data_IF_242513147565
#
_entry.id   IF_242513147565
#
_cell.length_a   1.000
_cell.length_b   1.000
_cell.length_c   1.000
_cell.angle_alpha   90.00
_cell.angle_beta   90.00
_cell.angle_gamma   90.00
#
_symmetry.space_group_name_H-M   'P 1'
#
loop_
_entity.id
_entity.type
_entity.pdbx_description
1 polymer ?
#
# COMPACT_ATOMS: atom_id res chain seq x y z
N UNK A 1 12.23 27.68 -34.99
CA UNK A 1 10.79 27.29 -33.82
C UNK A 1 11.00 26.24 -32.99
N UNK A 2 11.94 26.71 -32.03
CA UNK A 2 12.03 25.37 -31.03
C UNK A 2 11.03 24.93 -30.55
N UNK A 3 10.49 23.54 -30.37
CA UNK A 3 9.90 23.16 -29.61
C UNK A 3 9.43 23.25 -28.31
N UNK A 4 8.57 23.85 -27.30
CA UNK A 4 8.62 24.14 -26.25
C UNK A 4 8.70 22.68 -25.13
N UNK A 5 9.43 21.90 -24.42
CA UNK A 5 9.19 21.33 -23.83
C UNK A 5 7.93 20.92 -22.80
N UNK A 6 7.44 20.09 -23.62
CA UNK A 6 6.23 19.32 -22.76
C UNK A 6 6.83 19.33 -21.22
N UNK A 7 6.53 20.56 -20.25
CA UNK A 7 6.19 20.29 -18.78
C UNK A 7 5.78 19.20 -18.59
N UNK A 8 5.81 17.72 -18.60
CA UNK A 8 5.30 17.05 -17.78
C UNK A 8 4.77 17.15 -16.70
N UNK A 9 2.95 17.89 -16.48
CA UNK A 9 2.67 17.79 -15.38
C UNK A 9 2.69 16.91 -14.80
N UNK A 10 3.60 16.73 -13.65
CA UNK A 10 4.17 16.06 -12.12
C UNK A 10 2.60 15.27 -12.19
N UNK A 11 1.96 14.38 -12.24
CA UNK A 11 0.74 14.17 -11.89
C UNK A 11 0.95 13.57 -10.34
N UNK A 12 -0.03 14.16 -9.39
CA UNK A 12 0.06 13.49 -8.15
C UNK A 12 -0.72 11.75 -8.58
N UNK A 13 0.13 11.04 -8.37
CA UNK A 13 -0.38 9.57 -8.51
C UNK A 13 -0.97 9.33 -7.26
N UNK A 14 -1.90 8.33 -7.42
CA UNK A 14 -2.39 7.08 -6.24
C UNK A 14 -2.33 5.78 -6.29
N UNK A 15 -1.39 5.62 -5.13
CA UNK A 15 -0.63 4.29 -5.34
C UNK A 15 -1.00 3.34 -4.06
N UNK A 16 -1.08 2.37 -4.26
CA UNK A 16 -1.18 1.38 -3.35
C UNK A 16 -0.47 -0.01 -3.26
N UNK A 17 0.43 -0.08 -2.15
CA UNK A 17 1.50 -1.01 -2.09
C UNK A 17 0.48 -2.19 -0.95
N UNK A 18 0.90 -3.36 -1.55
CA UNK A 18 0.20 -4.31 -0.87
C UNK A 18 1.51 -5.18 -0.42
N UNK A 19 1.96 -5.22 0.77
CA UNK A 19 2.86 -6.36 1.64
C UNK A 19 2.42 -7.19 2.48
N UNK A 20 2.91 -8.97 2.27
CA UNK A 20 2.58 -9.79 3.46
C UNK A 20 3.41 -9.00 4.88
N UNK A 21 3.89 -8.81 5.11
CA UNK A 21 4.70 -8.21 6.22
C UNK A 21 4.88 -6.38 6.63
N UNK A 22 4.28 -6.58 6.82
CA UNK A 22 4.13 -4.94 8.15
C UNK A 22 4.70 -4.47 9.51
N UNK A 23 4.92 -3.27 9.77
CA UNK A 23 4.67 -2.81 10.95
C UNK A 23 3.46 -3.47 11.54
N UNK A 24 3.75 -3.98 12.95
CA UNK A 24 4.91 -3.81 13.56
C UNK A 24 5.90 -4.62 13.72
N UNK A 25 6.18 -5.14 12.42
CA UNK A 25 7.22 -6.19 12.18
C UNK A 25 8.78 -5.64 11.73
N UNK A 26 9.58 -5.57 12.18
CA UNK A 26 10.61 -5.42 11.16
C UNK A 26 11.68 -6.25 10.85
N UNK A 27 11.86 -6.00 9.52
CA UNK A 27 12.75 -6.88 8.94
C UNK A 27 12.81 -6.08 7.26
N UNK A 28 13.72 -6.80 6.41
CA UNK A 28 14.82 -5.68 5.32
C UNK A 28 13.60 -5.48 4.27
N UNK A 29 12.08 -6.17 3.97
CA UNK A 29 10.95 -5.44 3.26
C UNK A 29 10.55 -4.52 3.82
N UNK A 30 9.98 -4.46 5.47
CA UNK A 30 9.44 -3.27 5.88
C UNK A 30 10.15 -1.87 5.65
N UNK A 31 11.43 -2.08 5.83
CA UNK A 31 12.56 -0.92 5.84
C UNK A 31 12.84 -0.46 4.36
N UNK A 32 12.41 -0.99 3.47
CA UNK A 32 12.28 -0.95 2.06
C UNK A 32 11.12 -0.26 1.43
N UNK A 33 9.85 -0.89 2.26
CA UNK A 33 8.72 -0.15 2.28
C UNK A 33 8.50 0.71 2.36
N UNK A 34 9.17 1.27 3.62
CA UNK A 34 9.32 2.45 4.73
C UNK A 34 9.75 3.69 3.61
N UNK A 35 10.92 3.23 2.68
CA UNK A 35 11.47 3.91 2.30
C UNK A 35 10.99 4.44 1.09
N UNK A 36 10.20 3.15 -0.08
CA UNK A 36 9.26 3.75 -1.04
C UNK A 36 8.64 4.62 -0.54
N UNK A 37 7.17 4.53 0.67
CA UNK A 37 6.58 5.51 1.21
C UNK A 37 6.82 6.54 0.77
N UNK A 38 7.94 7.24 2.05
CA UNK A 38 8.99 8.27 2.30
C UNK A 38 8.90 9.01 1.17
N UNK A 39 9.24 8.00 0.00
CA UNK A 39 9.79 8.60 -1.61
C UNK A 39 8.42 9.03 -2.21
N UNK A 40 7.36 8.09 -2.19
CA UNK A 40 6.12 8.70 -3.00
C UNK A 40 5.14 10.23 -2.45
N UNK A 41 5.49 10.10 -0.94
CA UNK A 41 4.67 10.84 -0.14
C UNK A 41 5.75 11.98 -0.77
N UNK A 42 6.79 11.93 -0.09
CA UNK A 42 7.50 13.54 -0.63
C UNK A 42 7.40 14.20 -2.33
N UNK A 43 6.78 13.37 -3.16
CA UNK A 43 6.72 13.76 -4.71
C UNK A 43 5.31 14.06 -4.36
N UNK A 44 4.14 13.96 -3.40
CA UNK A 44 3.44 14.13 -3.31
C UNK A 44 1.73 13.16 -3.19
N UNK A 45 2.68 12.04 -4.07
CA UNK A 45 1.77 10.99 -4.39
C UNK A 45 0.40 10.60 -3.01
N UNK A 46 -0.49 10.00 -3.13
CA UNK A 46 -1.06 9.68 -2.46
C UNK A 46 -0.70 7.79 -1.87
N UNK A 47 -0.47 7.91 -0.92
CA UNK A 47 -0.38 6.30 -1.09
C UNK A 47 -1.18 5.31 0.22
N UNK A 48 -1.60 4.49 -0.39
CA UNK A 48 -2.26 3.65 0.86
C UNK A 48 -1.57 2.01 0.30
N UNK A 49 -1.03 1.43 1.94
CA UNK A 49 -0.87 0.37 2.50
C UNK A 49 -1.72 -1.07 2.42
N UNK A 50 -1.92 -1.95 2.42
CA UNK A 50 -2.27 -2.64 2.56
C UNK A 50 -1.83 -4.07 3.23
N UNK A 51 -1.72 -4.46 4.39
CA UNK A 51 -1.29 -5.62 4.88
C UNK A 51 -1.93 -6.28 5.80
N UNK A 52 -1.86 -7.62 6.14
CA UNK A 52 -2.46 -8.46 7.51
C UNK A 52 -2.29 -7.44 8.70
N UNK A 53 -3.39 -8.21 9.41
CA UNK A 53 -3.82 -7.27 10.73
C UNK A 53 -2.71 -8.08 11.85
N UNK A 54 -1.94 -7.46 12.40
CA UNK A 54 -1.03 -7.78 13.83
C UNK A 54 -1.48 -8.06 14.76
N UNK A 55 -0.83 -9.20 15.57
CA UNK A 55 -1.36 -9.08 17.03
C UNK A 55 -1.13 -7.64 18.11
N UNK A 56 -0.15 -6.98 17.98
CA UNK A 56 0.20 -5.52 18.20
C UNK A 56 -0.42 -4.84 17.97
N UNK A 57 -1.36 -4.70 17.21
CA UNK A 57 -2.02 -3.70 16.03
C UNK A 57 -0.95 -3.14 15.49
N UNK A 58 -1.76 -2.45 14.15
CA UNK A 58 -1.20 -2.03 13.19
C UNK A 58 -1.23 -0.29 12.45
N UNK A 59 -0.33 0.19 13.04
CA UNK A 59 -0.20 1.84 12.58
C UNK A 59 -1.53 2.38 11.60
N UNK A 60 -2.76 2.70 11.57
CA UNK A 60 -3.76 3.36 10.72
C UNK A 60 -3.07 4.41 9.77
N UNK A 61 -1.91 5.21 9.89
CA UNK A 61 -1.11 5.44 9.14
C UNK A 61 0.53 5.74 9.28
N UNK A 62 1.40 5.80 8.30
CA UNK A 62 2.67 5.97 8.51
C UNK A 62 3.37 6.56 7.56
N UNK A 63 4.03 7.24 7.96
CA UNK A 63 5.26 8.84 7.06
C UNK A 63 3.77 9.58 5.85
N UNK A 64 2.65 9.44 5.96
CA UNK A 64 1.70 10.52 5.59
C UNK A 64 1.31 9.32 4.49
N UNK A 65 1.44 8.09 4.60
CA UNK A 65 0.03 7.29 3.64
C UNK A 65 -0.75 6.81 4.96
N UNK A 66 -1.97 6.42 4.24
CA UNK A 66 -2.87 5.43 4.92
C UNK A 66 -2.36 4.14 4.93
N UNK A 67 -2.89 3.59 6.13
CA UNK A 67 -2.54 1.84 6.45
C UNK A 67 -4.30 1.00 6.69
N UNK A 68 -4.34 -0.01 5.71
CA UNK A 68 -5.90 -0.66 6.13
C UNK A 68 -4.82 -1.81 5.61
N UNK A 69 -5.73 -2.61 7.10
CA UNK A 69 -5.79 -4.18 7.94
C UNK A 69 -6.56 -4.71 6.73
N UNK A 70 -6.00 -6.49 6.13
CA UNK A 70 -7.12 -6.98 5.70
C UNK A 70 -6.93 -7.95 7.08
N UNK A 71 -8.19 -9.10 6.99
CA UNK A 71 -8.38 -10.33 8.08
C UNK A 71 -7.79 -11.10 7.54
N UNK A 72 -6.26 -11.72 8.43
CA UNK A 72 -5.50 -12.54 7.82
C UNK A 72 -5.72 -14.00 8.72
N UNK A 73 -6.27 -14.91 8.49
CA UNK A 73 -6.39 -16.46 8.75
C UNK A 73 -5.00 -16.99 8.26
N UNK A 74 -3.91 -17.50 9.13
CA UNK A 74 -2.78 -18.71 8.91
C UNK A 74 -3.56 -19.69 8.71
N UNK A 75 -3.75 -20.86 7.92
CA UNK A 75 -4.01 -22.04 7.66
C UNK A 75 -2.70 -22.62 8.34
N UNK A 76 -3.23 -23.35 9.13
CA UNK A 76 -2.38 -25.03 10.03
C UNK A 76 -1.87 -25.95 8.78
N UNK A 77 -1.30 -26.31 8.40
CA UNK A 77 -0.59 -27.46 7.93
C UNK A 77 -0.23 -27.46 6.06
N UNK A 78 -0.27 -26.77 5.70
CA UNK A 78 -0.18 -26.16 4.15
C UNK A 78 1.00 -25.47 3.74
N UNK A 79 1.63 -25.70 3.63
CA UNK A 79 3.45 -24.91 3.50
C UNK A 79 3.25 -23.82 2.05
N UNK A 80 2.43 -24.84 1.02
CA UNK A 80 3.25 -24.29 -0.21
C UNK A 80 1.49 -23.74 -0.86
N UNK A 81 0.47 -23.61 -0.01
CA UNK A 81 -0.93 -23.15 -1.02
C UNK A 81 -1.78 -22.07 0.04
N UNK A 82 -1.86 -20.99 -0.06
CA UNK A 82 -2.95 -20.26 0.45
C UNK A 82 -3.74 -19.69 -0.68
N UNK A 83 -4.99 -20.87 0.05
CA UNK A 83 -6.56 -20.50 -0.73
C UNK A 83 -7.64 -19.90 0.44
N UNK A 84 -8.15 -18.84 0.45
CA UNK A 84 -8.72 -17.82 1.04
C UNK A 84 -10.55 -19.04 1.06
N UNK A 85 -11.21 -19.21 2.06
CA UNK A 85 -11.77 -19.92 2.15
C UNK A 85 -12.25 -19.04 3.84
N UNK A 86 -13.29 -18.13 3.27
CA UNK A 86 -14.16 -17.21 3.92
C UNK A 86 -14.27 -15.62 3.13
N UNK A 87 -15.74 -15.49 2.92
CA UNK A 87 -16.15 -13.72 2.25
C UNK A 87 -15.07 -13.42 2.57
N UNK A 88 -14.83 -13.26 0.07
CA UNK A 88 -13.62 -12.51 0.22
C UNK A 88 -14.64 -11.37 0.15
N UNK A 89 -14.82 -10.28 0.82
CA UNK A 89 -15.00 -8.89 0.41
C UNK A 89 -13.90 -8.19 -0.40
N UNK A 90 -14.38 -7.53 -1.66
CA UNK A 90 -13.96 -7.41 -2.34
C UNK A 90 -13.67 -5.91 -2.13
N UNK A 91 -12.16 -5.78 -2.30
CA UNK A 91 -11.43 -4.21 -1.66
C UNK A 91 -11.22 -3.56 -2.76
N UNK A 92 -12.64 -3.02 -2.96
CA UNK A 92 -12.61 -1.97 -4.17
C UNK A 92 -12.46 -0.54 -3.83
N UNK A 93 -11.11 -0.31 -4.09
CA UNK A 93 -10.40 1.10 -4.16
C UNK A 93 -10.59 1.29 -5.27
N UNK A 94 -11.80 2.19 -5.27
CA UNK A 94 -11.90 3.06 -6.46
C UNK A 94 -11.81 4.82 -6.26
N UNK A 95 -10.50 4.80 -6.70
CA UNK A 95 -9.93 5.90 -6.97
C UNK A 95 -10.89 6.69 -7.98
N UNK A 96 -11.48 8.12 -7.61
CA UNK A 96 -12.19 9.36 -8.68
C UNK A 96 -10.82 9.98 -8.79
N UNK A 97 -10.66 9.92 -9.95
CA UNK A 97 -10.70 11.12 -10.74
C UNK A 97 -11.20 11.84 -10.89
N UNK A 98 -11.36 12.77 -9.77
CA UNK A 98 -11.61 14.39 -10.00
C UNK A 98 -10.82 14.83 -10.69
N UNK A 99 -11.25 14.86 -12.24
CA UNK A 99 -10.52 15.94 -13.42
C UNK A 99 -11.84 16.62 -13.66
N UNK A 100 -11.86 18.42 -13.37
CA UNK A 100 -11.98 19.41 -14.12
C UNK A 100 -11.50 20.51 -12.91
#
# INVERSE_FOLDING_TARGET
MAGSPRASSLRVMKVAIVSESFLPQTNGVVNSVLRVIEHLVSRGDQVLVICPDAREGVPSQVLGAEVRTVASWSLPGYSDVRVSIGRSAPVEARWTTSGS
#
